data_IF_099382430195
#
_entry.id   IF_099382430195
#
_cell.length_a   1.000
_cell.length_b   1.000
_cell.length_c   1.000
_cell.angle_alpha   90.00
_cell.angle_beta   90.00
_cell.angle_gamma   90.00
#
_symmetry.space_group_name_H-M   'P 1'
#
loop_
_entity.id
_entity.type
_entity.pdbx_description
1 polymer ?
#
# COMPACT_ATOMS: atom_id res chain seq x y z
N UNK A 1 3.83 11.60 11.81
CA UNK A 1 4.58 11.50 13.08
C UNK A 1 5.39 10.34 13.48
N UNK A 2 5.59 9.00 12.53
CA UNK A 2 6.18 8.11 12.71
C UNK A 2 7.22 8.62 11.74
N UNK A 3 8.48 8.76 12.74
CA UNK A 3 9.69 9.34 11.84
C UNK A 3 10.34 7.82 10.92
N UNK A 4 11.01 8.61 9.69
CA UNK A 4 11.30 7.45 8.42
C UNK A 4 10.11 7.15 7.77
N UNK A 5 8.63 7.08 7.89
CA UNK A 5 7.85 6.58 7.44
C UNK A 5 7.32 7.38 6.41
N UNK A 6 7.23 7.26 5.39
CA UNK A 6 6.59 8.15 3.61
C UNK A 6 5.71 7.46 3.31
N UNK A 7 5.00 8.31 2.89
CA UNK A 7 3.48 8.13 2.02
C UNK A 7 3.70 8.78 0.65
N UNK A 8 3.16 7.80 -0.47
CA UNK A 8 2.87 8.49 -1.79
C UNK A 8 1.24 7.79 -2.21
N UNK A 9 0.88 8.94 -3.70
CA UNK A 9 0.39 8.56 -3.55
C UNK A 9 -0.59 8.83 -5.31
N UNK A 10 -1.08 8.16 -6.09
CA UNK A 10 -1.41 8.60 -7.45
C UNK A 10 -2.94 8.49 -7.37
N UNK A 11 -3.73 9.08 -7.89
CA UNK A 11 -4.96 9.25 -7.70
C UNK A 11 -5.54 9.67 -9.45
N UNK A 12 -6.19 8.19 -9.19
CA UNK A 12 -6.92 8.22 -10.93
C UNK A 12 -8.46 8.40 -10.75
N UNK A 13 -8.29 10.20 -10.96
CA UNK A 13 -10.29 10.26 -10.77
C UNK A 13 -10.55 11.51 -12.15
N UNK A 14 -11.45 10.85 -13.15
CA UNK A 14 -11.29 11.26 -14.87
C UNK A 14 -12.35 10.59 -15.19
N UNK A 15 -13.29 11.21 -16.20
CA UNK A 15 -14.13 10.75 -17.05
C UNK A 15 -15.63 11.08 -15.96
N UNK A 16 -16.51 9.91 -16.21
CA UNK A 16 -17.63 9.54 -16.02
C UNK A 16 -17.87 8.56 -14.42
N UNK A 17 -16.51 7.72 -14.78
CA UNK A 17 -16.68 6.60 -13.96
C UNK A 17 -15.38 6.07 -13.53
N UNK A 18 -14.06 7.05 -13.51
CA UNK A 18 -12.42 6.32 -12.93
C UNK A 18 -12.82 7.18 -12.00
N UNK A 19 -12.27 6.21 -11.09
CA UNK A 19 -12.88 6.46 -9.17
C UNK A 19 -11.70 5.42 -8.52
N UNK A 20 -10.21 5.42 -8.50
CA UNK A 20 -9.11 5.00 -8.17
C UNK A 20 -8.11 5.29 -7.74
N UNK A 21 -7.38 4.37 -7.59
CA UNK A 21 -5.69 5.02 -6.92
C UNK A 21 -5.08 3.89 -6.66
N UNK A 22 -3.67 4.19 -6.03
CA UNK A 22 -2.49 4.08 -5.40
C UNK A 22 -1.98 4.38 -4.16
N UNK A 23 -1.80 3.77 -3.46
CA UNK A 23 -0.95 4.43 -2.19
C UNK A 23 -0.05 3.28 -1.67
N UNK A 24 1.08 4.26 -1.67
CA UNK A 24 2.38 4.02 -1.42
C UNK A 24 3.10 3.78 0.04
N UNK A 25 3.44 3.05 1.16
CA UNK A 25 3.77 3.37 2.43
C UNK A 25 5.16 3.09 2.18
N UNK A 26 6.15 3.47 2.86
CA UNK A 26 7.76 2.92 2.76
C UNK A 26 8.05 3.30 4.01
N UNK A 27 8.15 2.27 4.49
CA UNK A 27 8.68 1.92 6.32
C UNK A 27 9.86 2.72 6.87
N UNK A 28 10.89 2.86 5.86
CA UNK A 28 12.25 3.57 6.12
C UNK A 28 12.78 3.37 4.91
N UNK A 29 13.85 4.59 5.48
CA UNK A 29 14.35 4.90 3.62
C UNK A 29 16.05 3.73 3.29
N UNK A 30 16.07 2.79 3.86
CA UNK A 30 16.87 1.81 3.69
C UNK A 30 16.46 0.85 2.43
N UNK A 31 17.03 -0.18 1.89
CA UNK A 31 16.61 -1.21 1.23
C UNK A 31 15.96 -2.19 1.95
N UNK A 32 14.66 -2.14 1.83
CA UNK A 32 13.45 -2.95 2.54
C UNK A 32 13.42 -4.40 2.14
N UNK A 33 14.44 -4.85 1.24
CA UNK A 33 14.99 -6.32 0.77
C UNK A 33 15.75 -6.51 1.52
N UNK A 34 16.93 -5.87 1.99
CA UNK A 34 17.89 -6.10 2.71
C UNK A 34 17.98 -5.83 4.47
N UNK A 35 16.98 -4.84 4.48
CA UNK A 35 16.88 -4.43 5.99
C UNK A 35 15.18 -4.92 6.16
N UNK A 36 14.51 -5.82 6.40
CA UNK A 36 13.46 -6.13 6.87
C UNK A 36 12.83 -5.14 7.58
N UNK A 37 11.75 -5.24 7.51
CA UNK A 37 10.41 -4.32 8.27
C UNK A 37 9.84 -5.11 9.41
N UNK A 38 10.46 -5.18 11.12
CA UNK A 38 9.26 -5.56 11.60
C UNK A 38 7.64 -5.30 11.34
N UNK A 39 6.51 -6.35 10.45
CA UNK A 39 5.69 -5.79 10.79
C UNK A 39 4.54 -7.30 11.30
N UNK A 40 3.20 -6.64 11.50
CA UNK A 40 1.95 -7.22 11.76
C UNK A 40 1.27 -6.98 10.94
N UNK A 41 0.08 -8.09 10.98
CA UNK A 41 -0.94 -7.76 10.07
C UNK A 41 -1.98 -8.57 10.90
N UNK A 42 -3.17 -7.57 11.17
CA UNK A 42 -4.91 -8.07 11.26
C UNK A 42 -5.36 -7.90 10.30
N UNK A 43 -6.44 -8.78 9.95
CA UNK A 43 -7.37 -9.39 8.73
C UNK A 43 -8.84 -8.94 10.42
N UNK A 44 -8.97 -7.64 9.62
CA UNK A 44 -10.61 -7.36 10.30
C UNK A 44 -11.85 -8.32 9.24
N UNK A 45 -11.93 -7.93 7.62
CA UNK A 45 -12.51 -8.66 6.95
C UNK A 45 -11.41 -9.71 6.22
N UNK A 46 -11.54 -10.57 6.60
CA UNK A 46 -10.93 -12.09 5.79
C UNK A 46 -11.70 -11.97 4.11
N UNK A 47 -12.77 -11.37 3.48
CA UNK A 47 -13.18 -11.44 2.26
C UNK A 47 -12.20 -10.86 0.78
N UNK A 48 -11.53 -10.01 1.81
CA UNK A 48 -10.25 -9.52 0.69
C UNK A 48 -9.41 -10.29 0.23
N UNK A 49 -7.80 -9.82 -0.29
CA UNK A 49 -6.35 -9.67 -0.48
C UNK A 49 -5.82 -9.15 0.03
N UNK A 50 -4.75 -10.00 0.79
CA UNK A 50 -3.94 -9.34 1.11
C UNK A 50 -2.30 -10.18 1.18
N UNK A 51 -2.11 -10.11 -0.40
CA UNK A 51 -0.70 -10.25 -0.83
C UNK A 51 0.34 -10.07 0.02
N UNK A 52 1.15 -11.50 0.44
CA UNK A 52 2.50 -11.14 1.24
C UNK A 52 2.54 -11.08 2.82
N UNK A 53 0.80 -12.14 3.10
CA UNK A 53 -0.01 -11.96 4.32
C UNK A 53 1.45 -13.54 5.31
N UNK A 54 1.48 -14.10 4.58
CA UNK A 54 2.34 -15.76 4.95
C UNK A 54 3.46 -15.29 5.79
N UNK A 55 4.33 -14.44 5.04
CA UNK A 55 5.41 -13.88 5.11
C UNK A 55 5.57 -13.08 6.75
N UNK A 56 4.63 -12.18 6.52
CA UNK A 56 3.99 -11.36 7.82
C UNK A 56 3.28 -12.17 9.08
N UNK A 57 2.68 -12.82 8.61
CA UNK A 57 2.03 -14.09 9.86
C UNK A 57 3.18 -15.01 10.43
N UNK A 58 4.39 -15.67 9.24
CA UNK A 58 5.13 -16.83 9.75
C UNK A 58 6.50 -15.94 10.18
N UNK A 59 7.23 -14.91 9.43
CA UNK A 59 8.04 -14.45 9.97
C UNK A 59 8.07 -13.03 10.48
N UNK A 60 7.16 -12.25 11.03
CA UNK A 60 6.67 -11.08 11.46
C UNK A 60 7.57 -9.84 11.16
N UNK A 61 8.07 -9.99 9.71
CA UNK A 61 8.30 -9.13 8.91
C UNK A 61 8.15 -8.77 7.18
N UNK A 62 7.76 -8.01 6.41
CA UNK A 62 7.82 -7.32 5.26
C UNK A 62 9.14 -6.91 4.79
N UNK A 63 9.09 -7.02 3.17
CA UNK A 63 10.79 -6.92 2.49
C UNK A 63 10.21 -6.33 1.44
N UNK A 64 9.41 -5.25 1.03
CA UNK A 64 8.84 -4.40 -0.05
C UNK A 64 8.52 -3.48 0.59
N UNK A 65 8.28 -2.07 0.13
CA UNK A 65 6.76 -1.29 0.48
C UNK A 65 5.01 -1.81 0.14
N UNK A 66 4.92 -1.41 1.25
CA UNK A 66 3.51 -1.62 0.91
C UNK A 66 2.33 -0.98 -0.30
N UNK A 67 1.75 -1.43 -0.23
CA UNK A 67 1.08 -0.94 -1.89
C UNK A 67 -0.49 -1.48 -1.09
N UNK A 68 -1.39 -0.04 -1.44
CA UNK A 68 -2.88 0.02 -1.06
C UNK A 68 -3.27 -0.02 -2.46
N UNK A 69 -4.57 -0.50 -3.46
CA UNK A 69 -5.31 -0.30 -4.35
C UNK A 69 -6.30 -0.97 -4.05
N UNK A 70 -6.85 -1.03 -5.61
CA UNK A 70 -8.38 -1.69 -5.63
C UNK A 70 -7.87 -3.30 -5.93
N UNK A 71 -9.07 -4.04 -5.55
CA UNK A 71 -8.79 -5.39 -4.96
C UNK A 71 -8.68 -5.94 -6.71
N UNK A 72 -9.23 -5.61 -7.96
CA UNK A 72 -9.12 -6.37 -9.25
C UNK A 72 -7.38 -5.91 -9.85
N UNK A 73 -6.45 -4.72 -8.99
CA UNK A 73 -5.24 -4.77 -9.62
C UNK A 73 -4.02 -5.08 -8.28
N UNK A 74 -4.23 -6.03 -7.20
CA UNK A 74 -3.53 -6.48 -6.21
C UNK A 74 -2.92 -7.12 -7.27
N UNK A 75 -2.63 -8.16 -8.56
CA UNK A 75 -1.82 -8.44 -9.04
C UNK A 75 -0.64 -8.06 -9.60
N UNK A 76 -1.45 -6.77 -10.26
CA UNK A 76 -0.75 -5.76 -11.31
C UNK A 76 0.09 -4.59 -10.07
N UNK A 77 -0.13 -4.86 -8.80
CA UNK A 77 0.85 -4.10 -7.53
C UNK A 77 1.68 -4.80 -7.46
N UNK A 78 1.62 -6.24 -6.91
CA UNK A 78 2.48 -7.29 -6.79
C UNK A 78 3.75 -7.63 -7.95
N UNK A 79 3.33 -7.71 -8.80
CA UNK A 79 4.24 -7.78 -10.15
C UNK A 79 5.11 -6.48 -9.89
N UNK A 80 4.40 -5.31 -10.02
CA UNK A 80 5.39 -4.14 -9.90
C UNK A 80 5.77 -4.14 -8.77
N UNK A 81 6.23 -4.42 -7.57
CA UNK A 81 6.76 -4.82 -6.36
C UNK A 81 7.64 -5.45 -6.56
N UNK A 82 7.64 -7.00 -7.03
CA UNK A 82 8.37 -7.34 -7.97
C UNK A 82 9.58 -6.70 -8.53
N UNK A 83 9.28 -6.54 -9.63
CA UNK A 83 10.02 -5.55 -10.79
C UNK A 83 10.79 -4.47 -10.29
N UNK A 84 10.40 -3.71 -9.29
CA UNK A 84 10.92 -2.41 -8.22
C UNK A 84 12.00 -3.52 -7.56
N UNK A 85 11.73 -4.52 -6.72
CA UNK A 85 12.66 -4.96 -5.52
C UNK A 85 13.82 -5.97 -6.37
N UNK A 86 13.77 -6.21 -7.69
CA UNK A 86 14.21 -7.06 -8.50
C UNK A 86 15.76 -6.06 -9.31
N UNK A 87 15.18 -4.77 -9.76
CA UNK A 87 15.53 -3.46 -10.36
C UNK A 87 16.90 -3.39 -9.48
N UNK A 88 16.78 -3.16 -8.38
CA UNK A 88 17.68 -2.41 -6.61
C UNK A 88 18.09 -3.79 -6.01
N UNK A 89 18.49 -4.87 -6.46
CA UNK A 89 18.71 -6.33 -5.75
C UNK A 89 18.80 -7.20 -6.82
N UNK A 90 20.24 -7.42 -7.39
CA UNK A 90 20.76 -8.29 -7.99
C UNK A 90 20.41 -9.92 -7.34
N UNK A 91 20.85 -10.55 -8.37
CA UNK A 91 21.19 -12.20 -7.33
C UNK A 91 19.31 -12.92 -6.64
N UNK A 92 18.91 -12.08 -5.99
CA UNK A 92 17.32 -12.59 -5.41
C UNK A 92 16.58 -13.82 -6.37
N UNK A 93 16.05 -14.50 -5.65
CA UNK A 93 15.17 -15.48 -6.48
C UNK A 93 13.74 -15.36 -5.90
N UNK A 94 13.70 -14.89 -5.16
CA UNK A 94 12.53 -14.39 -4.59
C UNK A 94 11.74 -13.02 -4.34
N UNK A 95 10.68 -12.37 -3.97
CA UNK A 95 10.14 -11.60 -3.41
C UNK A 95 8.36 -11.48 -2.57
N UNK A 96 8.58 -11.60 -1.38
CA UNK A 96 6.88 -11.49 -1.19
C UNK A 96 6.51 -9.73 -0.98
N UNK A 97 5.53 -9.19 -1.99
CA UNK A 97 5.11 -8.29 -2.37
C UNK A 97 3.66 -8.15 -0.91
N UNK A 98 3.86 -7.03 -0.23
CA UNK A 98 3.05 -6.80 0.40
C UNK A 98 1.92 -5.62 0.26
N UNK A 99 0.78 -5.99 -0.58
CA UNK A 99 -0.37 -5.48 -0.91
C UNK A 99 -1.55 -5.68 -0.48
N UNK A 100 -2.27 -4.71 -0.13
CA UNK A 100 -3.63 -4.41 0.78
C UNK A 100 -4.93 -3.94 -0.55
N UNK A 101 -5.60 -4.23 -0.34
CA UNK A 101 -6.74 -3.93 -0.93
C UNK A 101 -8.17 -3.47 -0.30
N UNK A 102 -9.17 -2.83 -1.27
CA UNK A 102 -10.24 -2.20 -1.28
C UNK A 102 -11.18 -2.37 -2.46
N UNK A 103 -11.85 -2.53 -1.93
CA UNK A 103 -13.09 -2.66 -3.38
C UNK A 103 -13.48 -1.55 -3.48
N UNK A 104 -13.50 -0.68 -4.66
CA UNK A 104 -13.51 0.33 -5.26
C UNK A 104 -14.94 0.66 -6.28
N UNK A 105 -15.49 -1.30 -6.78
CA UNK A 105 -16.41 -0.86 -7.60
C UNK A 105 -17.67 -0.59 -7.30
N UNK A 106 -17.90 0.21 -6.76
CA UNK A 106 -19.23 1.02 -6.48
C UNK A 106 -19.29 2.30 -7.31
N UNK A 107 -18.12 3.04 -7.15
CA UNK A 107 -17.69 4.57 -7.89
C UNK A 107 -16.68 4.45 -8.92
N UNK A 108 -15.86 3.40 -8.84
CA UNK A 108 -15.08 2.90 -10.27
C UNK A 108 -15.59 2.07 -11.01
N UNK A 109 -15.14 2.29 -12.75
CA UNK A 109 -15.07 1.52 -13.97
C UNK A 109 -13.60 0.09 -12.94
N UNK A 110 -14.44 -0.46 -12.33
CA UNK A 110 -12.95 -1.71 -11.48
C UNK A 110 -12.45 -2.40 -12.76
N UNK A 111 -13.46 -3.04 -13.50
CA UNK A 111 -13.31 -3.97 -14.61
C UNK A 111 -12.46 -3.11 -15.17
N UNK A 112 -12.00 -1.84 -15.74
CA UNK A 112 -11.50 -1.34 -17.34
C UNK A 112 -9.95 -1.65 -16.44
N UNK A 113 -9.56 -2.36 -15.49
CA UNK A 113 -7.94 -2.36 -14.88
C UNK A 113 -7.20 -1.07 -15.05
N UNK A 114 -7.96 0.29 -14.29
CA UNK A 114 -7.09 1.07 -14.77
C UNK A 114 -5.94 1.60 -13.97
N UNK A 115 -5.33 1.00 -12.97
CA UNK A 115 -4.50 1.23 -12.19
C UNK A 115 -2.94 0.36 -12.96
N UNK A 116 -2.37 1.27 -13.83
CA UNK A 116 -0.77 0.06 -14.34
C UNK A 116 -0.01 -0.06 -13.31
N UNK A 117 1.40 -0.58 -13.94
CA UNK A 117 2.74 -0.56 -12.98
C UNK A 117 3.05 0.65 -13.19
N UNK A 118 2.89 1.39 -13.78
CA UNK A 118 3.60 2.82 -13.67
C UNK A 118 2.81 3.63 -12.46
N UNK A 119 1.77 3.48 -12.20
CA UNK A 119 1.54 4.16 -11.37
C UNK A 119 1.49 3.85 -9.57
N UNK A 120 2.32 2.24 -9.79
CA UNK A 120 2.82 1.93 -8.14
C UNK A 120 4.16 2.50 -8.37
N UNK A 121 4.69 2.51 -9.56
CA UNK A 121 6.35 3.15 -9.72
C UNK A 121 6.25 4.94 -9.02
N UNK A 122 5.03 5.19 -9.75
CA UNK A 122 4.96 6.66 -9.33
C UNK A 122 4.65 7.19 -8.25
N UNK A 123 3.87 6.32 -7.68
CA UNK A 123 3.70 6.34 -5.99
C UNK A 123 4.50 6.40 -5.03
N UNK A 124 5.91 5.51 -4.97
CA UNK A 124 6.59 5.05 -4.70
C UNK A 124 7.64 6.01 -4.45
N UNK A 125 8.00 6.63 -5.87
CA UNK A 125 8.22 7.40 -6.00
C UNK A 125 8.24 8.91 -5.25
N UNK A 126 6.94 9.48 -5.65
CA UNK A 126 6.16 10.77 -4.84
C UNK A 126 5.96 9.79 -3.20
N UNK A 127 6.71 8.88 -2.56
CA UNK A 127 6.45 8.71 -0.67
C UNK A 127 6.96 10.10 -0.22
N UNK A 128 6.55 10.66 0.53
CA UNK A 128 7.31 11.94 0.91
C UNK A 128 6.57 11.68 2.83
N UNK A 129 7.48 12.29 3.74
CA UNK A 129 7.19 12.34 5.38
C UNK A 129 6.14 13.64 5.74
N UNK A 130 6.15 14.83 4.47
CA UNK A 130 5.67 15.92 4.45
C UNK A 130 4.50 15.86 3.78
N UNK A 131 3.44 16.23 4.21
CA UNK A 131 1.92 16.99 3.38
C UNK A 131 1.74 15.74 3.04
N UNK A 132 1.34 14.43 3.79
CA UNK A 132 0.83 13.31 3.73
C UNK A 132 -1.04 13.67 3.14
N UNK A 133 -1.60 13.91 1.97
CA UNK A 133 -2.90 14.11 1.51
C UNK A 133 -3.93 12.87 2.56
N UNK A 134 -5.02 13.70 2.71
CA UNK A 134 -6.21 12.66 3.02
C UNK A 134 -7.26 12.09 2.51
N UNK A 135 -8.28 11.59 2.77
CA UNK A 135 -9.46 11.48 2.02
C UNK A 135 -9.75 10.83 0.50
N UNK A 136 -10.37 11.89 0.02
CA UNK A 136 -10.37 11.37 -1.46
C UNK A 136 -9.37 10.87 -2.09
N UNK A 137 -8.27 10.67 -2.20
CA UNK A 137 -6.61 10.20 -3.15
C UNK A 137 -6.27 8.71 -3.15
N UNK A 138 -5.36 8.66 -3.75
CA UNK A 138 -4.96 7.20 -4.13
C UNK A 138 -6.04 6.26 -3.94
N UNK A 139 -5.40 4.94 -3.39
CA UNK A 139 -6.19 4.24 -2.52
C UNK A 139 -7.65 4.56 -2.47
N UNK A 140 -7.74 5.69 -1.57
CA UNK A 140 -9.34 5.91 -1.29
C UNK A 140 -10.05 6.62 -2.21
N UNK A 141 -9.58 6.85 -3.25
CA UNK A 141 -10.75 7.74 -4.11
C UNK A 141 -11.82 6.61 -4.68
N UNK A 142 -12.25 5.62 -4.72
CA UNK A 142 -13.27 5.55 -5.28
C UNK A 142 -13.87 4.05 -4.07
N UNK A 143 -13.33 4.58 -2.71
CA UNK A 143 -13.64 3.84 -1.63
C UNK A 143 -14.90 4.30 -0.74
N UNK A 144 -15.72 2.99 -0.34
CA UNK A 144 -16.64 3.30 0.41
C UNK A 144 -16.67 2.65 1.92
N UNK A 145 -17.45 3.49 2.93
CA UNK A 145 -16.97 2.68 4.09
C UNK A 145 -18.53 2.84 5.18
N UNK A 146 -18.96 1.96 5.43
CA UNK A 146 -20.11 2.43 6.11
C UNK A 146 -21.79 2.70 5.68
N UNK A 147 -21.44 3.02 4.29
CA UNK A 147 -22.46 3.69 3.18
C UNK A 147 -22.16 4.77 3.36
N UNK A 148 -20.85 5.45 4.02
CA UNK A 148 -20.12 6.72 3.27
C UNK A 148 -19.16 6.82 2.30
N UNK A 149 -18.81 7.98 1.80
CA UNK A 149 -17.71 8.10 1.19
C UNK A 149 -16.46 7.77 1.62
N UNK A 150 -15.69 6.76 1.85
CA UNK A 150 -14.58 6.56 2.39
C UNK A 150 -12.84 7.14 2.03
N UNK A 151 -12.01 7.10 2.15
CA UNK A 151 -10.53 7.73 1.92
C UNK A 151 -9.53 6.95 2.38
N UNK A 152 -8.64 8.49 2.19
CA UNK A 152 -6.75 7.73 3.34
C UNK A 152 -7.22 8.56 4.53
N UNK A 153 -6.61 7.90 5.53
CA UNK A 153 -6.26 8.14 6.73
C UNK A 153 -5.34 8.31 7.53
N UNK A 154 -4.91 8.83 8.41
CA UNK A 154 -3.41 8.10 9.12
C UNK A 154 -3.84 8.52 10.50
N UNK A 155 -3.03 7.44 11.34
CA UNK A 155 -2.90 7.58 12.95
C UNK A 155 -1.99 6.81 13.28
N UNK A 156 -1.50 7.39 14.71
CA UNK A 156 -0.58 6.86 14.95
C UNK A 156 -0.55 6.79 16.53
N UNK A 157 0.36 6.17 17.18
CA UNK A 157 0.31 6.05 18.67
C UNK A 157 1.42 5.61 19.52
N UNK A 158 1.74 6.35 20.29
CA UNK A 158 3.11 6.32 21.22
C UNK A 158 2.70 5.23 21.85
N UNK A 159 3.59 4.29 21.97
CA UNK A 159 3.54 3.16 22.67
C UNK A 159 4.35 3.87 24.10
N UNK A 160 3.99 3.29 24.93
CA UNK A 160 4.31 3.56 26.73
C UNK A 160 5.78 3.07 26.82
N UNK A 161 7.21 3.60 27.28
CA UNK A 161 8.22 3.17 27.86
C UNK A 161 8.47 1.48 28.59
N UNK A 162 7.27 1.66 29.55
CA UNK A 162 7.30 0.33 30.08
C UNK A 162 6.44 -0.74 29.05
N UNK A 163 6.44 -0.42 27.94
CA UNK A 163 5.71 -1.52 26.72
C UNK A 163 6.80 -1.64 25.60
N UNK A 164 7.83 -1.26 26.04
CA UNK A 164 9.43 -1.27 25.13
C UNK A 164 8.92 0.55 24.24
N UNK A 165 8.12 1.43 24.50
CA UNK A 165 8.52 2.73 23.37
C UNK A 165 8.83 2.65 22.26
N UNK A 166 7.64 2.96 21.05
CA UNK A 166 7.98 3.96 19.87
C UNK A 166 6.93 4.58 19.55
#
# INVERSE_FOLDING_TARGET
DVKGVKVGHVTLNYGENIRTGVTAIIPHPHDLFRIKTPTAVFIGNGYGKLSGYSQVEELGNSETPIILTNTLSVPTASQALIEYTLKNNNNIRSVNPLVGETNDGRLNDIQGFHVKKEHIFEAIEKASFKNIGEGNIGAGTGTICFGFKGGIGTSSRIIPKSLGGY
#
